data_IF_653674417764
#
_entry.id   IF_653674417764
#
_cell.length_a   1.000
_cell.length_b   1.000
_cell.length_c   1.000
_cell.angle_alpha   90.00
_cell.angle_beta   90.00
_cell.angle_gamma   90.00
#
_symmetry.space_group_name_H-M   'P 1'
#
loop_
_entity.id
_entity.type
_entity.pdbx_description
1 polymer ?
#
# COMPACT_ATOMS: atom_id res chain seq x y z
N UNK A 1 -0.60 -6.20 0.05
CA UNK A 1 -1.94 -6.56 0.46
C UNK A 1 -0.91 -7.78 0.44
N UNK A 2 -0.88 -8.72 -0.50
CA UNK A 2 -0.31 -10.19 -0.66
C UNK A 2 0.24 -10.62 0.62
N UNK A 3 1.42 -9.73 1.49
CA UNK A 3 1.64 -10.05 2.45
C UNK A 3 1.26 -10.03 3.91
N UNK A 4 -0.04 -8.87 3.67
CA UNK A 4 -1.12 -8.97 4.87
C UNK A 4 -1.79 -10.26 4.75
N UNK A 5 -2.47 -10.71 3.58
CA UNK A 5 -3.30 -11.50 3.11
C UNK A 5 -2.71 -13.26 4.19
N UNK A 6 -0.98 -13.31 3.82
CA UNK A 6 -0.85 -14.49 3.65
C UNK A 6 -0.39 -14.35 5.59
N UNK A 7 -0.17 -13.45 6.15
CA UNK A 7 -0.04 -13.38 7.33
C UNK A 7 -1.46 -13.16 8.27
N UNK A 8 -2.09 -12.88 8.11
CA UNK A 8 -3.68 -13.14 8.24
C UNK A 8 -3.98 -14.32 8.53
N UNK A 9 -3.45 -15.55 7.72
CA UNK A 9 -3.77 -17.03 7.53
C UNK A 9 -3.27 -17.70 8.55
N UNK A 10 -1.72 -17.23 9.13
CA UNK A 10 -1.02 -18.13 10.03
C UNK A 10 -1.43 -17.30 11.30
N UNK A 11 -0.90 -18.58 12.13
CA UNK A 11 -0.63 -18.03 13.71
C UNK A 11 -0.27 -16.98 14.45
N UNK A 12 -1.48 -16.18 15.12
CA UNK A 12 -1.18 -14.77 15.96
C UNK A 12 0.65 -14.47 16.01
N UNK A 13 1.05 -15.68 16.44
CA UNK A 13 2.38 -15.91 17.45
C UNK A 13 4.00 -16.33 16.08
N UNK A 14 3.08 -16.61 14.75
CA UNK A 14 4.15 -16.81 13.90
C UNK A 14 4.06 -15.25 13.00
N UNK A 15 2.77 -14.92 12.84
CA UNK A 15 2.68 -13.40 12.67
C UNK A 15 3.65 -12.55 13.34
N UNK A 16 3.67 -12.24 14.50
CA UNK A 16 4.46 -11.33 15.19
C UNK A 16 5.86 -11.44 14.86
N UNK A 17 6.53 -12.68 14.82
CA UNK A 17 7.56 -13.20 14.24
C UNK A 17 8.00 -12.65 13.30
N UNK A 18 7.14 -12.59 11.84
CA UNK A 18 7.42 -12.13 11.24
C UNK A 18 7.48 -10.72 10.88
N UNK A 19 6.64 -10.42 11.38
CA UNK A 19 6.69 -9.02 11.52
C UNK A 19 7.91 -7.83 12.15
N UNK A 20 8.07 -8.84 13.26
CA UNK A 20 9.54 -8.08 14.29
C UNK A 20 10.64 -8.17 13.25
N UNK A 21 10.49 -9.06 12.23
CA UNK A 21 11.97 -9.54 11.03
C UNK A 21 11.96 -8.42 10.16
N UNK A 22 10.48 -7.85 9.91
CA UNK A 22 10.49 -6.68 8.81
C UNK A 22 10.94 -5.46 9.16
N UNK A 23 11.37 -4.29 7.69
CA UNK A 23 11.74 -3.02 8.29
C UNK A 23 10.80 -2.38 8.94
N UNK A 24 10.74 -1.34 9.90
CA UNK A 24 9.27 -1.17 10.82
C UNK A 24 8.43 0.25 9.83
N UNK A 25 9.01 0.34 8.88
CA UNK A 25 7.83 1.21 8.05
C UNK A 25 6.92 0.25 6.84
N UNK A 26 7.00 -0.51 6.61
CA UNK A 26 7.05 -1.92 5.90
C UNK A 26 5.94 -2.44 7.19
N UNK A 27 6.58 -3.17 7.98
CA UNK A 27 5.48 -3.64 9.14
C UNK A 27 4.64 -3.13 9.65
N UNK A 28 4.63 -1.77 9.90
CA UNK A 28 3.32 -1.03 10.46
C UNK A 28 2.45 -0.71 9.20
N UNK A 29 2.92 -0.53 7.72
CA UNK A 29 1.76 -1.26 6.78
C UNK A 29 1.13 -2.14 6.33
N UNK A 30 2.02 -3.14 6.98
CA UNK A 30 0.88 -4.61 7.12
C UNK A 30 0.09 -4.45 8.14
N UNK A 31 0.57 -4.35 9.35
CA UNK A 31 -0.50 -4.44 10.43
C UNK A 31 -1.63 -3.36 10.15
N UNK A 32 -1.65 -2.08 9.49
CA UNK A 32 -2.60 -1.65 8.99
C UNK A 32 -3.48 -2.34 8.14
N UNK A 33 -3.27 -3.13 7.28
CA UNK A 33 -4.03 -4.06 6.46
C UNK A 33 -4.41 -5.10 6.93
N UNK A 34 -4.00 -5.53 8.06
CA UNK A 34 -4.38 -6.64 8.67
C UNK A 34 -5.66 -6.16 9.88
N UNK A 35 -5.96 -4.91 10.24
CA UNK A 35 -7.03 -4.35 11.27
C UNK A 35 -8.22 -4.68 10.26
N UNK A 36 -7.67 -4.74 8.82
CA UNK A 36 -10.07 -4.58 8.13
C UNK A 36 -10.07 -6.03 8.29
N UNK A 37 -11.76 -5.74 8.61
CA UNK A 37 -12.10 -7.27 8.82
C UNK A 37 -12.04 -7.95 7.15
N UNK A 38 -12.13 -9.32 7.19
CA UNK A 38 -12.35 -9.84 5.80
C UNK A 38 -13.22 -9.88 5.18
N UNK A 39 -13.58 -9.85 3.64
CA UNK A 39 -14.76 -9.23 2.42
C UNK A 39 -14.85 -7.55 3.08
N UNK A 40 -14.15 -6.80 3.46
CA UNK A 40 -14.39 -4.87 3.00
C UNK A 40 -13.51 -4.35 2.54
N UNK A 41 -13.59 -3.43 2.21
CA UNK A 41 -12.97 -2.64 1.10
C UNK A 41 -11.46 -2.61 1.67
N UNK A 42 -11.37 -2.57 2.79
CA UNK A 42 -10.12 -2.41 3.13
C UNK A 42 -9.41 -3.82 3.29
N UNK A 43 -9.93 -5.05 3.51
CA UNK A 43 -8.94 -6.21 3.37
C UNK A 43 -8.84 -6.53 1.75
N UNK A 44 -8.74 -5.82 0.91
CA UNK A 44 -8.73 -6.32 -0.91
C UNK A 44 -8.28 -5.16 -1.23
N UNK A 45 -7.77 -3.56 -0.40
CA UNK A 45 -7.24 -2.68 -1.36
C UNK A 45 -5.29 -2.79 -0.61
N UNK A 46 -4.54 -2.23 -2.09
CA UNK A 46 -3.54 -1.49 -1.96
C UNK A 46 -3.15 -0.23 -1.79
N UNK A 47 -2.18 -0.20 -1.18
CA UNK A 47 -1.48 1.33 -0.52
C UNK A 47 -0.38 2.11 -1.86
N UNK A 48 -0.36 1.20 -2.92
CA UNK A 48 0.30 1.31 -4.34
C UNK A 48 -0.34 2.75 -5.39
N UNK A 49 -1.27 3.29 -4.63
CA UNK A 49 -1.95 4.59 -5.50
C UNK A 49 -0.90 5.56 -5.85
N UNK A 50 -1.25 6.06 -7.24
CA UNK A 50 -0.99 7.80 -7.41
C UNK A 50 -1.11 8.86 -7.10
N UNK A 51 -1.03 9.40 -6.44
CA UNK A 51 -2.06 10.88 -5.98
C UNK A 51 -1.18 11.79 -5.98
N UNK A 52 -1.71 13.32 -6.68
CA UNK A 52 -0.98 14.67 -6.80
C UNK A 52 -2.06 15.31 -6.47
N UNK A 53 -1.47 16.57 -6.01
CA UNK A 53 -2.14 18.06 -6.00
C UNK A 53 -2.76 18.41 -6.90
N UNK A 54 -3.90 19.58 -7.08
CA UNK A 54 -4.70 20.01 -7.58
C UNK A 54 -3.86 21.08 -8.55
N UNK A 55 -2.65 21.70 -8.12
CA UNK A 55 -2.15 22.93 -8.56
C UNK A 55 -1.38 22.49 -9.83
N UNK A 56 -0.74 21.18 -9.65
CA UNK A 56 0.00 20.72 -11.01
C UNK A 56 -0.52 20.67 -12.57
N UNK A 57 0.54 21.62 -13.38
CA UNK A 57 0.26 21.43 -14.79
C UNK A 57 0.20 19.85 -15.00
N UNK A 58 0.14 19.31 -16.06
CA UNK A 58 -0.27 18.34 -17.20
C UNK A 58 1.49 17.63 -17.16
N UNK A 59 2.12 18.99 -17.25
CA UNK A 59 3.83 18.40 -17.79
C UNK A 59 4.37 17.92 -16.11
N UNK A 60 3.95 18.92 -14.73
CA UNK A 60 4.25 18.23 -13.83
C UNK A 60 3.91 16.84 -13.43
N UNK A 61 3.11 16.68 -13.38
CA UNK A 61 2.39 15.25 -13.47
C UNK A 61 2.85 14.66 -13.94
N UNK A 62 2.85 14.39 -15.65
CA UNK A 62 3.72 12.88 -15.80
C UNK A 62 4.70 13.00 -15.86
N UNK A 63 5.75 14.13 -14.96
CA UNK A 63 7.44 14.24 -14.55
C UNK A 63 7.25 13.43 -13.13
N UNK A 64 6.42 13.67 -12.66
CA UNK A 64 5.86 13.35 -11.69
C UNK A 64 5.62 12.07 -11.24
N UNK A 65 5.11 11.30 -12.10
CA UNK A 65 4.77 9.99 -12.00
C UNK A 65 5.98 8.89 -12.32
N UNK A 66 6.55 9.90 -13.16
CA UNK A 66 7.49 9.19 -13.90
C UNK A 66 8.81 8.90 -12.47
N UNK A 67 8.78 9.70 -11.64
CA UNK A 67 9.70 9.82 -10.47
C UNK A 67 9.23 8.48 -9.47
N UNK A 68 7.89 8.17 -9.35
CA UNK A 68 6.93 7.40 -8.61
C UNK A 68 6.81 6.12 -9.26
N UNK A 69 7.46 5.91 -10.29
CA UNK A 69 7.08 4.74 -11.31
C UNK A 69 7.74 3.49 -10.77
N UNK A 70 8.95 3.66 -10.27
CA UNK A 70 8.86 2.20 -9.37
C UNK A 70 8.29 1.74 -8.13
N UNK A 71 7.80 2.09 -7.85
CA UNK A 71 6.62 2.24 -6.64
C UNK A 71 5.37 1.82 -6.69
N UNK A 72 4.71 2.51 -7.89
CA UNK A 72 3.26 2.48 -8.62
C UNK A 72 2.48 1.07 -9.01
N UNK A 73 2.02 0.26 -8.74
CA UNK A 73 1.50 -0.98 -9.23
C UNK A 73 0.31 -0.63 -10.31
N UNK A 74 -0.47 0.64 -10.02
CA UNK A 74 -1.22 1.14 -11.54
C UNK A 74 -1.10 2.09 -11.65
N UNK A 75 -0.92 2.75 -12.93
CA UNK A 75 -0.43 4.00 -13.10
C UNK A 75 -1.78 4.60 -14.21
N UNK A 76 -2.64 4.29 -14.50
CA UNK A 76 -3.82 4.41 -14.96
C UNK A 76 -4.83 4.81 -14.49
N UNK A 77 -5.03 5.38 -13.14
CA UNK A 77 -5.13 6.35 -12.45
C UNK A 77 -4.98 7.24 -11.50
N UNK A 78 -4.98 8.26 -11.38
CA UNK A 78 -4.34 9.45 -10.35
C UNK A 78 -5.29 10.20 -9.58
N UNK A 79 -5.24 9.97 -8.77
CA UNK A 79 -6.11 10.73 -7.40
C UNK A 79 -5.67 11.60 -7.40
N UNK A 80 -6.66 12.99 -6.91
CA UNK A 80 -6.17 14.34 -6.78
C UNK A 80 -6.66 14.81 -5.61
N UNK A 81 -5.77 15.17 -4.46
CA UNK A 81 -6.01 15.15 -3.25
C UNK A 81 -5.63 16.69 -2.69
#
# INVERSE_FOLDING_TARGET
>A
DEAADFLGEITPEESRKLLDLMPKEEAEEIEELLKYEEDTAGSIMNNEFVALPEDLTAEEAINKIRELSPEAEMIYYVYIV
#
